data_IF_632509805015
#
_entry.id   IF_632509805015
#
_cell.length_a   1.000
_cell.length_b   1.000
_cell.length_c   1.000
_cell.angle_alpha   90.00
_cell.angle_beta   90.00
_cell.angle_gamma   90.00
#
_symmetry.space_group_name_H-M   'P 1'
#
loop_
_entity.id
_entity.type
_entity.pdbx_description
1 polymer ?
#
# COMPACT_ATOMS: atom_id res chain seq x y z
N UNK A 1 0.55 4.71 -12.06
CA UNK A 1 0.31 5.97 -11.51
C UNK A 1 2.01 6.96 -12.64
N UNK A 2 1.96 8.33 -12.51
CA UNK A 2 2.55 9.13 -13.10
C UNK A 2 2.88 9.83 -12.16
N UNK A 3 2.57 9.95 -10.75
CA UNK A 3 3.34 10.66 -9.38
C UNK A 3 4.63 10.96 -9.50
N UNK A 4 5.58 9.30 -9.55
CA UNK A 4 7.04 9.74 -9.62
C UNK A 4 7.58 10.52 -10.75
N UNK A 5 6.86 10.46 -11.90
CA UNK A 5 7.94 11.25 -13.02
C UNK A 5 7.32 12.47 -13.15
N UNK A 6 6.18 13.58 -12.25
CA UNK A 6 6.22 14.82 -12.54
C UNK A 6 6.91 15.06 -11.51
N UNK A 7 6.98 14.68 -10.20
CA UNK A 7 7.40 15.10 -9.03
C UNK A 7 9.35 14.91 -8.83
N UNK A 8 9.42 14.45 -9.86
CA UNK A 8 11.20 13.90 -9.97
C UNK A 8 11.46 15.39 -9.74
N UNK A 9 12.53 15.12 -8.95
CA UNK A 9 13.65 16.38 -8.69
C UNK A 9 13.03 17.65 -7.88
N UNK A 10 11.86 17.51 -7.64
CA UNK A 10 11.26 18.66 -7.19
C UNK A 10 10.63 18.35 -5.55
N UNK A 11 10.79 17.32 -4.87
CA UNK A 11 10.84 16.81 -3.66
C UNK A 11 11.55 16.30 -3.02
N UNK A 12 11.94 15.75 -1.67
CA UNK A 12 12.76 14.76 -1.20
C UNK A 12 12.84 13.35 -1.55
N UNK A 13 13.57 12.87 -1.51
CA UNK A 13 14.20 11.47 -1.90
C UNK A 13 12.89 10.25 -1.30
N UNK A 14 12.63 10.53 0.23
CA UNK A 14 11.50 10.05 1.52
C UNK A 14 9.88 10.15 0.64
N UNK A 15 10.00 11.80 0.19
CA UNK A 15 8.58 11.10 -0.74
C UNK A 15 8.69 11.16 -1.96
N UNK A 16 9.55 10.72 -2.78
CA UNK A 16 9.75 10.24 -3.94
C UNK A 16 9.32 8.38 -3.61
N UNK A 17 10.13 7.66 -2.23
CA UNK A 17 10.27 7.08 -2.20
C UNK A 17 8.21 6.58 -1.36
N UNK A 18 7.82 6.94 -1.03
CA UNK A 18 6.84 6.92 -0.52
C UNK A 18 5.93 6.90 -1.33
N UNK A 19 6.08 7.87 -3.11
CA UNK A 19 4.74 7.66 -4.04
C UNK A 19 5.60 6.36 -4.75
N UNK A 20 6.49 5.82 -4.81
CA UNK A 20 7.03 4.21 -5.44
C UNK A 20 6.17 3.30 -4.46
N UNK A 21 7.03 3.60 -3.44
CA UNK A 21 5.94 2.45 -2.37
C UNK A 21 4.33 2.22 -2.63
N UNK A 22 3.66 3.41 -2.83
CA UNK A 22 2.42 3.36 -3.08
C UNK A 22 2.14 2.80 -3.99
N UNK A 23 2.50 3.35 -5.45
CA UNK A 23 2.52 2.88 -6.42
C UNK A 23 2.26 1.34 -6.58
N UNK A 24 3.70 0.49 -5.58
CA UNK A 24 3.58 -0.91 -5.46
C UNK A 24 2.63 -1.48 -5.15
N UNK A 25 1.88 -1.04 -3.72
CA UNK A 25 1.27 -1.13 -3.13
C UNK A 25 -0.53 -1.18 -3.84
N UNK A 26 -0.74 0.10 -4.47
CA UNK A 26 -1.97 0.28 -5.18
C UNK A 26 -2.49 -1.48 -6.75
N UNK A 27 -0.91 -1.62 -6.99
CA UNK A 27 -0.70 -2.52 -7.81
C UNK A 27 -1.06 -3.91 -7.45
N UNK A 28 -0.99 -4.57 -6.49
CA UNK A 28 -1.04 -5.22 -5.78
C UNK A 28 -2.80 -5.30 -5.07
N UNK A 29 -3.38 -4.11 -4.39
CA UNK A 29 -4.92 -3.95 -4.27
C UNK A 29 -5.92 -3.84 -5.28
N UNK A 30 -5.22 -3.62 -6.81
CA UNK A 30 -6.17 -4.01 -7.42
C UNK A 30 -5.90 -5.30 -8.44
N UNK A 31 -5.66 -6.09 -7.74
CA UNK A 31 -5.42 -7.29 -8.33
C UNK A 31 -7.22 -7.98 -8.34
N UNK A 32 -7.42 -8.78 -9.64
CA UNK A 32 -8.81 -9.02 -9.67
C UNK A 32 -8.75 -10.50 -9.51
N UNK A 33 -7.72 -11.17 -9.44
CA UNK A 33 -7.41 -12.89 -9.26
C UNK A 33 -6.09 -12.74 -8.76
N UNK A 34 -6.31 -13.88 -7.36
CA UNK A 34 -5.04 -14.45 -6.99
C UNK A 34 -4.70 -16.06 -7.26
N UNK A 35 -3.88 -15.97 -7.64
CA UNK A 35 -3.53 -17.21 -8.06
C UNK A 35 -2.45 -18.48 -6.88
N UNK A 36 -1.71 -17.49 -6.29
CA UNK A 36 -1.39 -18.49 -4.95
C UNK A 36 -1.35 -17.50 -3.99
N UNK A 37 -2.60 -17.29 -2.68
CA UNK A 37 -2.31 -16.77 -1.72
C UNK A 37 -1.40 -16.82 -0.93
N UNK A 38 -1.11 -17.62 -0.70
CA UNK A 38 0.56 -17.30 0.36
C UNK A 38 1.66 -16.59 0.05
N UNK A 39 1.97 -16.79 -1.42
CA UNK A 39 2.99 -15.80 -2.14
C UNK A 39 2.21 -14.28 -2.18
N UNK A 40 1.23 -14.11 -2.75
CA UNK A 40 0.41 -12.99 -2.65
C UNK A 40 0.30 -11.95 -1.67
N UNK A 41 -0.12 -12.75 -0.71
CA UNK A 41 -0.20 -11.92 1.17
C UNK A 41 1.36 -11.84 1.62
N UNK A 42 2.13 -12.45 1.21
CA UNK A 42 3.21 -12.13 1.73
C UNK A 42 4.14 -11.53 1.00
N UNK A 43 4.11 -10.67 -0.15
CA UNK A 43 4.24 -10.29 -1.06
C UNK A 43 3.29 -8.59 -0.32
N UNK A 44 2.39 -8.89 -0.54
CA UNK A 44 1.28 -7.76 0.33
C UNK A 44 1.42 -7.33 1.51
N UNK A 45 2.09 -8.04 2.63
CA UNK A 45 2.80 -7.58 3.80
C UNK A 45 3.51 -6.94 3.92
N UNK A 46 4.49 -7.20 3.40
CA UNK A 46 5.88 -6.48 3.24
C UNK A 46 5.20 -5.31 2.04
N UNK A 47 4.91 -5.12 1.24
CA UNK A 47 4.34 -3.94 0.81
C UNK A 47 4.00 -2.87 1.47
N UNK A 48 2.61 -3.21 2.68
CA UNK A 48 2.35 -2.40 3.52
C UNK A 48 3.23 -2.27 4.57
N UNK A 49 4.46 -3.19 4.82
CA UNK A 49 5.08 -2.23 6.06
C UNK A 49 5.83 -1.41 5.59
N UNK A 50 6.55 -1.64 4.22
CA UNK A 50 7.47 -1.20 3.30
C UNK A 50 6.95 0.51 3.29
N UNK A 51 5.52 0.73 2.60
CA UNK A 51 5.00 1.89 2.93
C UNK A 51 4.46 2.53 3.82
N UNK A 52 4.19 1.86 5.19
CA UNK A 52 4.53 2.67 6.45
C UNK A 52 5.15 2.98 7.22
N UNK A 53 6.49 2.46 6.95
CA UNK A 53 8.13 2.77 7.81
C UNK A 53 8.15 3.87 6.74
N UNK A 54 7.91 4.12 5.32
CA UNK A 54 8.23 5.27 4.76
C UNK A 54 7.70 6.68 4.83
N UNK A 55 6.14 6.33 5.30
CA UNK A 55 5.11 7.48 5.49
C UNK A 55 5.66 7.19 7.16
N UNK A 56 6.12 6.85 8.10
CA UNK A 56 6.30 7.38 9.08
C UNK A 56 7.61 7.97 9.58
N UNK A 57 8.47 7.88 8.08
CA UNK A 57 9.69 9.15 7.94
C UNK A 57 8.85 10.24 7.55
N UNK A 58 8.00 10.34 6.78
CA UNK A 58 7.26 11.44 6.21
C UNK A 58 6.28 12.15 6.94
N UNK A 59 5.51 11.57 7.44
CA UNK A 59 4.42 12.45 8.14
C UNK A 59 3.99 11.39 9.09
N UNK A 60 4.53 11.42 10.46
CA UNK A 60 4.32 10.58 11.26
C UNK A 60 2.54 10.13 11.94
N UNK A 61 2.33 11.85 12.14
CA UNK A 61 0.91 11.62 12.69
C UNK A 61 -0.05 11.77 11.46
N UNK A 62 0.27 11.04 10.48
CA UNK A 62 -0.72 10.77 9.18
C UNK A 62 -1.15 9.12 9.81
N UNK A 63 -0.18 8.32 10.26
CA UNK A 63 -0.31 6.80 10.97
C UNK A 63 -1.56 6.80 11.76
N UNK A 64 -1.67 8.24 12.56
CA UNK A 64 -2.44 8.27 13.88
C UNK A 64 -3.96 8.76 13.20
N UNK A 65 -3.65 9.55 12.40
CA UNK A 65 -5.27 10.87 12.18
C UNK A 65 -5.32 10.63 11.23
N UNK A 66 -5.34 9.37 9.88
CA UNK A 66 -5.82 8.62 9.40
C UNK A 66 -6.39 7.27 9.21
N UNK A 67 -7.62 6.67 9.81
CA UNK A 67 -7.55 5.35 9.70
C UNK A 67 -7.63 4.65 8.49
N UNK A 68 -7.66 4.94 7.51
CA UNK A 68 -6.96 4.01 6.45
C UNK A 68 -5.95 3.54 6.42
N UNK A 69 -4.94 4.05 7.25
CA UNK A 69 -3.31 3.48 7.13
C UNK A 69 -3.12 2.52 8.25
N UNK A 70 -4.13 2.31 9.79
CA UNK A 70 -4.57 0.93 10.41
C UNK A 70 -5.22 0.27 9.96
N UNK A 71 -5.77 0.40 8.60
CA UNK A 71 -7.15 -0.71 8.24
C UNK A 71 -5.75 -1.87 7.01
N UNK A 72 -5.06 -1.12 6.37
CA UNK A 72 -3.78 -2.19 5.37
C UNK A 72 -3.24 -2.59 6.60
N UNK A 73 -3.26 -2.42 7.34
CA UNK A 73 -2.36 -3.65 8.53
C UNK A 73 -3.81 -5.05 8.44
N UNK A 74 -5.02 -4.68 8.34
CA UNK A 74 -5.85 -6.28 8.24
C UNK A 74 -6.13 -6.41 7.17
N UNK A 75 -5.62 -5.91 6.04
CA UNK A 75 -6.18 -6.39 4.74
C UNK A 75 -5.07 -7.50 4.08
N UNK A 76 -4.26 -7.71 4.73
CA UNK A 76 -3.98 -9.35 4.29
C UNK A 76 -5.20 -10.36 4.77
N UNK A 77 -5.73 -10.22 6.16
CA UNK A 77 -6.66 -11.40 7.03
C UNK A 77 -7.56 -11.30 6.36
N UNK A 78 -8.47 -10.08 5.71
CA UNK A 78 -9.39 -9.44 5.14
C UNK A 78 -9.14 -10.53 3.34
N UNK A 79 -8.00 -10.45 2.90
CA UNK A 79 -8.39 -10.78 1.40
C UNK A 79 -8.17 -12.82 1.56
N UNK A 80 -7.31 -12.94 2.61
CA UNK A 80 -7.07 -14.52 2.91
C UNK A 80 -8.78 -15.04 3.31
N UNK A 81 -9.57 -14.16 4.07
CA UNK A 81 -10.87 -15.00 3.96
C UNK A 81 -11.92 -14.73 2.89
N UNK A 82 -12.18 -13.71 2.30
CA UNK A 82 -12.70 -13.31 1.68
C UNK A 82 -12.05 -12.84 -0.17
N UNK A 83 -10.90 -13.16 -0.65
CA UNK A 83 -10.40 -13.18 -2.06
C UNK A 83 -9.84 -12.14 -1.95
N UNK A 84 -9.86 -11.33 -3.30
CA UNK A 84 -9.35 -10.51 -3.78
C UNK A 84 -10.28 -8.75 -3.20
N UNK A 85 -8.95 -7.87 -2.93
CA UNK A 85 -9.78 -6.65 -2.03
C UNK A 85 -10.67 -5.76 -2.93
N UNK A 86 -10.54 -6.14 -4.48
CA UNK A 86 -11.74 -5.35 -4.84
C UNK A 86 -13.05 -5.28 -4.88
N UNK A 87 -13.42 -6.68 -4.64
CA UNK A 87 -14.65 -7.48 -4.32
C UNK A 87 -15.44 -6.56 -3.07
N UNK A 88 -15.01 -6.14 -2.12
CA UNK A 88 -14.93 -5.45 -1.33
C UNK A 88 -15.29 -4.24 -0.60
N UNK A 89 -14.28 -3.72 -1.89
CA UNK A 89 -13.68 -2.45 -1.73
C UNK A 89 -15.06 -0.95 -1.86
N UNK A 90 -15.12 -0.60 -0.94
CA UNK A 90 -16.15 0.29 -0.80
C UNK A 90 -15.37 2.10 -1.63
N UNK A 91 -15.74 2.66 -2.54
CA UNK A 91 -15.36 3.98 -2.40
C UNK A 91 -15.13 5.04 -1.73
#
# INVERSE_FOLDING_TARGET
QVMPFVIHDLVPQTVMDGWTTLGELVVLLWHTKIDDVEVYLAQLTRTIEDFLNVTAICAPSILITKPKFHFLVHLPAYIRRFGPAIIFSTE
#
